data_IF_684939225345
#
_entry.id   IF_684939225345
#
_cell.length_a   1.000
_cell.length_b   1.000
_cell.length_c   1.000
_cell.angle_alpha   90.00
_cell.angle_beta   90.00
_cell.angle_gamma   90.00
#
_symmetry.space_group_name_H-M   'P 1'
#
loop_
_entity.id
_entity.type
_entity.pdbx_description
1 polymer ?
#
# COMPACT_ATOMS: atom_id res chain seq x y z
N UNK A 1 3.05 -16.89 -3.42
CA UNK A 1 2.95 -15.49 -3.87
C UNK A 1 3.44 -14.77 -5.09
N UNK A 2 4.40 -16.05 -5.81
CA UNK A 2 4.80 -15.73 -7.16
C UNK A 2 3.88 -16.65 -8.22
N UNK A 3 2.54 -16.05 -8.28
CA UNK A 3 1.64 -16.94 -9.27
C UNK A 3 0.32 -15.62 -9.79
N UNK A 4 0.85 -14.51 -9.54
CA UNK A 4 -0.04 -13.92 -10.10
C UNK A 4 0.88 -13.08 -11.19
N UNK A 5 1.56 -13.74 -11.77
CA UNK A 5 2.46 -13.58 -13.16
C UNK A 5 2.11 -14.39 -14.23
N UNK A 6 0.93 -15.13 -14.16
CA UNK A 6 0.39 -16.42 -15.11
C UNK A 6 -0.12 -15.14 -15.95
N UNK A 7 0.86 -15.64 -17.31
CA UNK A 7 0.42 -14.62 -18.68
C UNK A 7 -1.16 -14.10 -18.82
N UNK A 8 -1.77 -14.18 -18.48
CA UNK A 8 -3.70 -13.76 -18.66
C UNK A 8 -3.22 -11.96 -19.01
N UNK A 9 -3.50 -11.63 -19.94
CA UNK A 9 -3.19 -10.19 -20.14
C UNK A 9 -3.57 -9.12 -19.20
N UNK A 10 -3.61 -8.18 -19.40
CA UNK A 10 -4.12 -7.02 -18.24
C UNK A 10 -6.21 -6.89 -18.14
N UNK A 11 -6.48 -7.52 -18.90
CA UNK A 11 -7.71 -7.96 -19.24
C UNK A 11 -8.02 -9.08 -19.22
N UNK A 12 -7.50 -10.01 -18.18
CA UNK A 12 -8.28 -11.76 -17.89
C UNK A 12 -9.29 -11.19 -16.60
N UNK A 13 -10.36 -12.09 -16.80
CA UNK A 13 -11.28 -12.29 -15.69
C UNK A 13 -10.71 -12.38 -14.55
N UNK A 14 -9.21 -13.43 -14.27
CA UNK A 14 -9.00 -13.04 -13.11
C UNK A 14 -8.19 -11.89 -12.31
N UNK A 15 -8.08 -11.02 -13.13
CA UNK A 15 -7.67 -9.45 -12.96
C UNK A 15 -8.70 -8.34 -12.57
N UNK A 16 -9.62 -8.54 -13.85
CA UNK A 16 -10.64 -7.73 -13.66
C UNK A 16 -11.94 -7.95 -12.58
N UNK A 17 -12.56 -9.46 -12.36
CA UNK A 17 -12.93 -9.29 -11.49
C UNK A 17 -12.48 -8.93 -9.87
N UNK A 18 -11.01 -9.07 -9.09
CA UNK A 18 -11.15 -8.59 -8.02
C UNK A 18 -11.08 -7.16 -8.21
N UNK A 19 -10.91 -6.46 -9.01
CA UNK A 19 -10.39 -4.93 -9.32
C UNK A 19 -12.39 -4.43 -9.21
N UNK A 20 -12.93 -4.75 -9.76
CA UNK A 20 -14.46 -4.34 -10.14
C UNK A 20 -15.23 -4.93 -8.72
N UNK A 21 -14.62 -5.99 -7.12
CA UNK A 21 -15.16 -5.90 -6.62
C UNK A 21 -14.59 -5.22 -5.20
N UNK A 22 -13.37 -4.60 -5.27
CA UNK A 22 -12.11 -4.32 -4.88
C UNK A 22 -12.93 -2.29 -4.95
N UNK A 23 -13.46 -2.23 -6.30
CA UNK A 23 -13.88 -0.74 -6.57
C UNK A 23 -15.63 -0.44 -6.29
N UNK A 24 -16.04 -2.06 -6.11
CA UNK A 24 -17.60 -1.87 -5.45
C UNK A 24 -17.35 -1.84 -4.30
N UNK A 25 -16.67 -2.34 -3.18
CA UNK A 25 -16.46 -2.70 -2.04
C UNK A 25 -16.19 -0.97 -1.33
N UNK A 26 -15.04 -0.27 -2.12
CA UNK A 26 -15.11 0.54 -2.02
C UNK A 26 -15.79 2.22 -1.92
N UNK A 27 -17.15 1.96 -3.34
CA UNK A 27 -17.64 2.65 -3.44
C UNK A 27 -19.07 2.40 -2.31
N UNK A 28 -19.30 1.11 -1.79
CA UNK A 28 -19.93 0.99 -0.48
C UNK A 28 -19.95 1.14 0.75
N UNK A 29 -18.30 1.31 0.88
CA UNK A 29 -17.95 1.81 2.36
C UNK A 29 -18.11 3.13 2.15
N UNK A 30 -17.69 3.91 1.48
CA UNK A 30 -17.76 5.88 0.98
C UNK A 30 -18.80 5.97 0.91
N UNK A 31 -20.08 5.06 0.32
CA UNK A 31 -21.25 5.62 0.71
C UNK A 31 -22.00 5.42 2.03
N UNK A 32 -21.76 3.96 2.93
CA UNK A 32 -22.31 4.22 4.43
C UNK A 32 -21.29 4.48 5.29
N UNK A 33 -20.02 4.90 5.21
CA UNK A 33 -19.31 6.35 5.86
C UNK A 33 -20.26 7.70 5.70
N UNK A 34 -20.58 7.90 4.38
CA UNK A 34 -21.38 9.63 3.93
C UNK A 34 -22.99 9.20 4.60
N UNK A 35 -23.49 8.11 4.66
CA UNK A 35 -25.05 7.71 5.58
C UNK A 35 -24.36 7.35 6.93
N UNK A 36 -23.57 7.94 7.89
CA UNK A 36 -23.61 7.10 9.07
C UNK A 36 -23.59 8.76 9.77
N UNK A 37 -24.40 8.87 11.19
CA UNK A 37 -24.58 10.25 11.94
C UNK A 37 -23.04 10.80 12.36
N UNK A 38 -22.38 10.08 12.63
CA UNK A 38 -21.37 9.61 13.60
C UNK A 38 -20.03 9.32 12.49
N UNK A 39 -19.70 10.10 11.52
CA UNK A 39 -18.37 9.37 10.67
C UNK A 39 -17.22 9.63 11.47
N UNK A 40 -16.37 8.58 11.55
CA UNK A 40 -15.29 8.03 12.28
C UNK A 40 -13.80 9.03 11.15
N UNK A 41 -14.30 9.61 9.84
CA UNK A 41 -13.54 10.22 9.08
C UNK A 41 -14.17 11.43 8.64
N UNK A 42 -14.19 12.45 8.99
CA UNK A 42 -14.84 13.85 8.09
C UNK A 42 -14.42 13.86 6.87
N UNK A 43 -15.62 13.56 5.77
CA UNK A 43 -15.28 13.49 4.66
C UNK A 43 -14.80 14.74 3.63
N UNK A 44 -15.80 15.86 5.04
CA UNK A 44 -15.38 17.16 4.30
C UNK A 44 -14.08 17.95 4.65
N UNK A 45 -13.32 17.23 5.64
CA UNK A 45 -11.74 17.55 5.48
C UNK A 45 -11.11 17.35 4.22
N UNK A 46 -11.62 16.20 3.42
CA UNK A 46 -10.72 15.87 2.33
C UNK A 46 -11.58 16.57 1.43
N UNK A 47 -12.50 17.56 1.65
CA UNK A 47 -12.73 18.27 0.21
C UNK A 47 -11.92 19.90 0.23
N UNK A 48 -11.13 19.76 1.35
CA UNK A 48 -9.72 21.16 1.63
C UNK A 48 -8.63 20.53 0.53
N UNK A 49 -8.40 21.25 -0.54
CA UNK A 49 -7.19 20.66 -1.08
C UNK A 49 -5.73 20.54 0.24
N UNK A 50 -5.79 21.38 0.44
CA UNK A 50 -4.59 21.35 1.72
C UNK A 50 -4.62 20.28 2.50
N UNK A 51 -5.71 19.73 3.23
CA UNK A 51 -5.64 18.05 3.47
C UNK A 51 -5.36 17.32 3.17
N UNK A 52 -6.08 17.60 1.90
CA UNK A 52 -5.81 16.02 1.01
C UNK A 52 -4.51 16.47 0.50
N UNK A 53 -3.76 17.35 -0.07
CA UNK A 53 -2.31 17.08 -0.33
C UNK A 53 -1.63 16.93 1.16
N UNK A 54 -2.01 17.37 2.14
CA UNK A 54 -1.04 16.67 3.36
C UNK A 54 -1.07 15.36 3.22
N UNK A 55 -2.69 14.55 3.31
CA UNK A 55 -2.50 13.05 3.20
C UNK A 55 -1.75 12.43 2.08
N UNK A 56 -2.17 13.30 1.37
CA UNK A 56 -1.14 12.44 0.02
C UNK A 56 0.29 12.69 0.27
N UNK A 57 0.69 14.07 0.61
CA UNK A 57 2.37 13.80 0.94
C UNK A 57 2.81 12.48 2.30
N UNK A 58 1.88 12.26 3.24
CA UNK A 58 1.88 11.32 4.12
C UNK A 58 2.06 9.72 3.73
N UNK A 59 0.90 9.64 2.59
CA UNK A 59 0.88 8.72 2.10
C UNK A 59 2.03 8.38 0.64
N UNK A 60 2.43 9.35 0.37
CA UNK A 60 3.64 8.91 -0.70
C UNK A 60 4.96 8.94 0.01
N UNK A 61 5.08 9.64 1.23
CA UNK A 61 6.28 9.28 2.29
C UNK A 61 6.53 7.91 2.90
N UNK A 62 5.09 7.56 3.10
CA UNK A 62 4.94 5.94 3.70
C UNK A 62 5.38 4.84 2.46
N UNK A 63 4.98 5.35 1.20
CA UNK A 63 5.55 4.26 0.28
C UNK A 63 6.47 4.38 -0.27
N UNK A 64 6.93 5.75 -0.16
CA UNK A 64 8.49 5.40 -0.66
C UNK A 64 9.57 4.87 0.40
N UNK A 65 8.94 5.06 2.02
CA UNK A 65 9.86 4.73 3.13
C UNK A 65 9.91 3.15 2.86
N UNK A 66 8.56 2.21 2.60
CA UNK A 66 8.30 1.00 2.42
C UNK A 66 8.85 0.51 1.01
N UNK A 67 8.71 1.18 0.13
CA UNK A 67 9.41 0.69 -1.16
C UNK A 67 11.08 0.73 -1.05
N UNK A 68 11.58 1.56 -0.13
CA UNK A 68 12.79 1.60 0.35
C UNK A 68 13.27 0.43 1.26
N UNK A 69 12.41 0.12 2.13
CA UNK A 69 13.11 -0.57 2.84
C UNK A 69 12.92 -2.19 2.18
N UNK A 70 12.24 -2.48 1.45
CA UNK A 70 11.37 -3.80 0.62
C UNK A 70 12.88 -3.68 -0.33
N UNK A 71 13.55 -2.78 -0.82
CA UNK A 71 14.85 -2.78 -2.05
C UNK A 71 15.95 -2.94 -1.43
N UNK A 72 15.76 -2.39 -0.16
CA UNK A 72 17.51 -2.77 1.02
C UNK A 72 17.41 -4.41 1.25
N UNK A 73 16.02 -4.58 1.65
CA UNK A 73 15.57 -6.36 2.11
C UNK A 73 16.45 -6.94 0.98
N UNK A 74 15.68 -6.81 -0.29
CA UNK A 74 16.22 -7.76 -1.79
C UNK A 74 16.98 -7.50 -2.26
N UNK A 75 18.03 -6.35 -2.02
CA UNK A 75 19.30 -6.31 -2.06
C UNK A 75 20.78 -7.06 -1.47
N UNK A 76 20.19 -7.05 0.13
CA UNK A 76 20.96 -7.96 0.98
C UNK A 76 21.01 -9.28 0.62
N UNK A 77 19.44 -10.03 0.35
CA UNK A 77 19.40 -11.13 0.30
C UNK A 77 19.78 -11.39 -1.48
N UNK A 78 19.33 -11.07 -2.64
CA UNK A 78 19.48 -11.27 -3.72
C UNK A 78 20.63 -11.19 -4.55
N UNK A 79 21.53 -9.90 -4.01
CA UNK A 79 22.71 -9.72 -4.39
C UNK A 79 23.61 -10.05 -3.39
N UNK A 80 23.76 -9.48 -2.08
CA UNK A 80 24.63 -10.11 -0.95
C UNK A 80 24.44 -11.51 -0.55
N UNK A 81 23.57 -12.23 -0.75
CA UNK A 81 23.16 -13.44 -1.14
C UNK A 81 23.15 -14.21 0.71
N UNK A 82 22.57 -12.64 1.21
CA UNK A 82 22.19 -12.82 3.20
C UNK A 82 21.23 -13.97 3.19
N UNK A 83 21.41 -14.33 4.64
CA UNK A 83 20.14 -15.31 4.88
C UNK A 83 19.20 -13.88 5.30
N UNK A 84 17.95 -14.49 5.66
CA UNK A 84 16.74 -13.44 5.98
C UNK A 84 16.94 -13.32 7.09
N UNK A 85 17.84 -14.06 8.44
CA UNK A 85 18.65 -13.57 10.08
C UNK A 85 19.38 -12.45 9.87
N UNK A 86 20.39 -12.89 8.93
CA UNK A 86 21.24 -11.51 8.74
C UNK A 86 20.82 -10.87 8.26
N UNK A 87 20.09 -10.31 7.55
CA UNK A 87 19.56 -9.11 6.59
C UNK A 87 18.74 -8.73 7.42
N UNK A 88 17.93 -9.05 8.50
CA UNK A 88 17.13 -8.66 9.45
C UNK A 88 17.85 -7.78 11.14
N UNK A 89 18.99 -8.63 11.07
CA UNK A 89 20.19 -7.72 11.98
C UNK A 89 20.74 -7.24 11.45
N UNK A 90 20.97 -7.03 10.36
CA UNK A 90 21.71 -5.55 9.56
C UNK A 90 20.82 -4.26 9.42
N UNK A 91 19.24 -4.78 9.13
CA UNK A 91 18.44 -3.57 9.00
C UNK A 91 17.83 -2.77 10.69
N UNK A 92 17.82 -3.74 11.77
CA UNK A 92 17.53 -3.35 13.02
C UNK A 92 18.30 -2.13 13.62
N UNK A 93 19.42 -1.60 13.05
CA UNK A 93 19.75 -0.25 13.16
C UNK A 93 19.37 1.12 12.52
N UNK A 94 18.90 0.67 11.25
CA UNK A 94 18.03 1.52 11.03
C UNK A 94 16.47 1.72 11.31
N UNK A 95 16.08 1.14 11.87
CA UNK A 95 14.35 1.09 12.68
C UNK A 95 15.01 1.63 14.15
N UNK A 96 15.73 1.34 14.81
CA UNK A 96 16.39 2.09 15.99
C UNK A 96 16.97 3.18 15.88
N UNK A 97 17.34 3.62 14.62
CA UNK A 97 17.62 5.37 14.81
C UNK A 97 17.15 6.14 14.50
#
# INVERSE_FOLDING_TARGET
VKRAGTGEGLLGPATLAPLLIGAALLVAFVRRQKRRTHPLIDMGMFARPAFSTAVGCIVLAMLALVGLELIAVQYLQLVLGLSPLETGLRLLPLTFA
#
